data_IF_524687299339
#
_entry.id   IF_524687299339
#
_cell.length_a   1.000
_cell.length_b   1.000
_cell.length_c   1.000
_cell.angle_alpha   90.00
_cell.angle_beta   90.00
_cell.angle_gamma   90.00
#
_symmetry.space_group_name_H-M   'P 1'
#
loop_
_entity.id
_entity.type
_entity.pdbx_description
1 polymer ?
#
# COMPACT_ATOMS: atom_id res chain seq x y z
N UNK A 1 36.51 -22.00 -13.25
CA UNK A 1 35.03 -21.67 -13.66
C UNK A 1 34.82 -21.16 -14.83
N UNK A 2 33.73 -23.12 -15.28
CA UNK A 2 33.36 -23.22 -16.69
C UNK A 2 32.66 -22.05 -16.89
N UNK A 3 33.33 -21.15 -18.13
CA UNK A 3 32.84 -20.14 -18.77
C UNK A 3 30.77 -20.25 -19.14
N UNK A 4 30.89 -21.71 -19.67
CA UNK A 4 29.30 -22.19 -20.01
C UNK A 4 28.09 -21.60 -18.56
N UNK A 5 28.91 -21.43 -17.63
CA UNK A 5 27.60 -21.76 -16.84
C UNK A 5 27.15 -20.28 -16.06
N UNK A 6 28.51 -19.57 -16.19
CA UNK A 6 28.43 -17.85 -15.74
C UNK A 6 27.50 -17.21 -17.09
N UNK A 7 27.51 -17.55 -18.44
CA UNK A 7 26.93 -17.29 -19.67
C UNK A 7 25.14 -17.44 -19.65
N UNK A 8 24.91 -18.79 -18.86
CA UNK A 8 23.83 -19.25 -18.85
C UNK A 8 23.22 -18.49 -17.34
N UNK A 9 23.57 -18.03 -16.61
CA UNK A 9 23.48 -17.44 -15.04
C UNK A 9 23.46 -15.86 -15.96
N UNK A 10 24.20 -15.72 -16.34
CA UNK A 10 24.20 -14.50 -17.32
C UNK A 10 22.79 -13.91 -18.54
N UNK A 11 22.88 -15.16 -19.15
CA UNK A 11 21.36 -15.07 -19.82
C UNK A 11 20.49 -14.95 -19.08
N UNK A 12 19.91 -16.24 -18.44
CA UNK A 12 18.74 -16.11 -17.25
C UNK A 12 18.13 -14.48 -16.90
N UNK A 13 19.28 -13.94 -16.41
CA UNK A 13 19.12 -12.69 -15.89
C UNK A 13 18.93 -11.71 -16.44
N UNK A 14 19.44 -11.77 -18.03
CA UNK A 14 19.14 -10.89 -18.88
C UNK A 14 17.63 -11.16 -19.09
N UNK A 15 17.14 -12.66 -19.42
CA UNK A 15 15.59 -13.06 -20.12
C UNK A 15 14.72 -12.61 -18.96
N UNK A 16 15.01 -12.40 -17.47
CA UNK A 16 13.93 -12.20 -16.41
C UNK A 16 14.47 -10.61 -16.02
N UNK A 17 15.28 -9.55 -16.55
CA UNK A 17 15.13 -8.28 -16.79
C UNK A 17 14.54 -7.53 -17.59
N UNK A 18 14.23 -8.30 -18.69
CA UNK A 18 13.19 -7.92 -19.84
C UNK A 18 11.37 -7.66 -18.82
N UNK A 19 10.93 -8.00 -18.21
CA UNK A 19 9.75 -7.59 -17.36
C UNK A 19 9.30 -6.34 -17.30
N UNK A 20 8.90 -6.00 -17.98
CA UNK A 20 8.18 -4.74 -17.60
C UNK A 20 7.64 -4.62 -16.28
N UNK A 21 8.06 -3.47 -15.96
CA UNK A 21 7.94 -3.03 -14.12
C UNK A 21 6.42 -2.57 -14.47
N UNK A 22 5.41 -3.37 -13.55
CA UNK A 22 4.26 -2.57 -13.55
C UNK A 22 4.41 -1.80 -12.23
N UNK A 23 4.03 -0.35 -12.35
CA UNK A 23 3.80 0.62 -11.53
C UNK A 23 2.79 0.67 -10.60
N UNK A 24 2.54 -0.47 -9.97
CA UNK A 24 1.44 -0.79 -9.37
C UNK A 24 1.56 -0.92 -7.73
N UNK A 25 2.34 -0.35 -7.10
CA UNK A 25 3.09 -0.18 -5.95
C UNK A 25 1.93 0.60 -5.38
N UNK A 26 1.58 1.64 -5.66
CA UNK A 26 0.85 2.62 -5.03
C UNK A 26 1.13 3.18 -3.72
N UNK A 27 -0.17 2.58 -2.62
CA UNK A 27 0.12 2.47 -1.41
C UNK A 27 0.88 1.39 -0.84
N UNK A 28 1.05 0.55 -1.44
CA UNK A 28 1.85 -1.01 -0.80
C UNK A 28 3.01 -0.74 -0.58
N UNK A 29 2.96 -1.39 1.23
CA UNK A 29 4.21 -1.43 1.95
C UNK A 29 5.17 -2.59 1.84
N UNK A 30 6.38 -2.55 1.23
CA UNK A 30 7.23 -3.26 1.37
C UNK A 30 8.06 -4.01 3.06
N UNK A 31 7.71 -2.84 3.72
CA UNK A 31 8.74 -2.47 4.65
C UNK A 31 8.36 -3.42 6.23
N UNK A 32 8.68 -4.83 6.10
CA UNK A 32 7.98 -5.89 7.03
C UNK A 32 9.45 -5.97 7.75
N UNK A 33 10.74 -6.23 6.92
CA UNK A 33 11.17 -7.07 7.67
C UNK A 33 12.82 -6.05 7.69
N UNK A 34 13.70 -6.04 8.69
CA UNK A 34 14.87 -5.49 8.00
C UNK A 34 15.89 -5.95 7.72
N UNK A 35 15.89 -7.25 7.85
CA UNK A 35 16.71 -8.52 6.80
C UNK A 35 15.99 -8.61 5.18
N UNK A 36 15.03 -8.32 5.13
CA UNK A 36 14.42 -8.16 4.00
C UNK A 36 14.99 -6.91 3.21
N UNK A 37 14.87 -5.77 4.32
CA UNK A 37 15.26 -4.59 3.53
C UNK A 37 16.39 -4.65 3.15
N UNK A 38 17.30 -5.22 4.28
CA UNK A 38 19.23 -5.17 3.43
C UNK A 38 19.06 -5.77 2.11
N UNK A 39 18.28 -6.73 1.80
CA UNK A 39 18.10 -7.36 0.59
C UNK A 39 17.32 -6.43 -0.34
N UNK A 40 16.98 -5.45 -0.39
CA UNK A 40 15.81 -4.78 -1.29
C UNK A 40 14.55 -5.71 -1.67
N UNK A 41 14.62 -6.72 -0.39
CA UNK A 41 13.21 -7.82 -0.40
C UNK A 41 12.85 -8.60 -1.42
N UNK A 42 14.60 -9.04 -1.91
CA UNK A 42 14.57 -10.13 -3.09
C UNK A 42 14.38 -11.53 -2.41
N UNK A 43 13.72 -12.35 -3.27
CA UNK A 43 13.73 -13.98 -2.94
C UNK A 43 12.92 -13.95 -1.50
N UNK A 44 12.11 -13.19 -1.08
CA UNK A 44 11.49 -13.00 0.32
C UNK A 44 10.63 -14.34 -0.11
N UNK A 45 10.25 -14.88 -0.87
CA UNK A 45 9.18 -15.97 -1.32
C UNK A 45 9.84 -17.05 -0.29
N UNK A 46 11.20 -17.49 -1.06
CA UNK A 46 12.18 -18.39 -0.66
C UNK A 46 12.88 -18.31 0.08
N UNK A 47 13.01 -17.39 0.67
CA UNK A 47 14.15 -17.23 2.57
C UNK A 47 13.16 -17.47 3.43
N UNK A 48 14.37 -17.72 4.17
CA UNK A 48 13.97 -18.28 5.67
C UNK A 48 14.59 -18.15 7.15
N UNK A 49 15.30 -16.73 6.91
CA UNK A 49 15.98 -16.23 7.95
C UNK A 49 15.93 -16.29 9.40
N UNK A 50 14.31 -16.02 9.41
CA UNK A 50 14.15 -15.99 10.62
C UNK A 50 12.26 -15.97 10.66
N UNK A 51 11.82 -16.01 11.39
CA UNK A 51 10.39 -15.70 11.95
C UNK A 51 9.68 -14.54 11.08
N UNK A 52 10.44 -14.10 10.48
CA UNK A 52 9.29 -12.44 9.68
C UNK A 52 9.24 -13.31 8.26
N UNK A 53 10.13 -14.09 8.09
CA UNK A 53 9.20 -14.94 6.46
C UNK A 53 7.99 -15.46 6.38
N UNK A 54 7.22 -15.90 7.33
CA UNK A 54 5.96 -16.19 7.38
C UNK A 54 5.02 -14.94 7.24
N UNK A 55 5.64 -13.97 6.82
CA UNK A 55 4.76 -12.78 6.59
C UNK A 55 4.58 -12.60 4.75
N UNK A 56 5.33 -13.13 4.13
CA UNK A 56 5.88 -13.37 2.47
C UNK A 56 5.40 -14.61 2.34
N UNK A 57 5.72 -15.66 2.82
CA UNK A 57 5.12 -17.11 2.63
C UNK A 57 5.26 -18.24 3.78
N UNK A 58 4.07 -18.42 4.04
CA UNK A 58 3.64 -19.39 5.59
C UNK A 58 4.49 -20.64 5.29
N UNK A 59 5.09 -20.88 3.83
CA UNK A 59 5.50 -22.17 3.81
C UNK A 59 7.05 -22.26 4.41
N UNK A 60 7.75 -20.98 4.67
CA UNK A 60 9.06 -21.13 4.96
C UNK A 60 9.23 -21.19 6.26
N UNK A 61 8.10 -21.34 7.51
CA UNK A 61 8.29 -22.09 8.29
C UNK A 61 8.39 -23.08 8.83
N UNK A 62 8.12 -23.95 7.98
CA UNK A 62 8.84 -25.71 8.01
C UNK A 62 10.73 -25.71 8.02
N UNK A 63 11.07 -24.59 7.70
CA UNK A 63 12.48 -24.49 7.50
C UNK A 63 13.00 -23.65 8.57
N UNK A 64 12.58 -23.40 9.51
CA UNK A 64 12.75 -22.58 11.11
C UNK A 64 13.21 -23.55 11.85
N UNK A 65 14.16 -23.69 12.47
CA UNK A 65 14.01 -24.69 13.58
C UNK A 65 14.03 -23.93 15.05
N UNK A 66 13.73 -24.81 15.97
CA UNK A 66 13.19 -24.30 17.29
C UNK A 66 12.08 -22.88 17.58
N UNK A 67 12.03 -22.58 18.99
CA UNK A 67 11.42 -21.14 19.24
C UNK A 67 11.78 -20.30 18.45
N UNK A 68 10.95 -19.46 17.87
CA UNK A 68 12.29 -18.13 17.50
C UNK A 68 10.81 -17.24 17.52
N UNK A 69 11.38 -15.43 17.80
CA UNK A 69 11.12 -14.50 17.67
C UNK A 69 12.03 -13.40 17.19
N UNK A 70 11.06 -12.31 15.96
CA UNK A 70 11.88 -11.70 15.52
C UNK A 70 11.11 -10.26 15.55
N UNK A 71 11.31 -9.00 15.99
CA UNK A 71 10.69 -7.91 16.15
C UNK A 71 11.44 -6.42 15.29
N UNK A 72 10.98 -5.42 14.95
CA UNK A 72 12.08 -4.48 14.57
C UNK A 72 10.56 -3.17 14.24
N UNK A 73 11.49 -2.13 13.58
CA UNK A 73 10.72 -1.73 13.04
C UNK A 73 11.43 -0.94 11.76
N UNK A 74 10.96 -0.15 10.57
CA UNK A 74 11.58 0.62 9.48
C UNK A 74 10.91 1.69 9.99
N UNK A 75 12.24 2.75 10.05
CA UNK A 75 12.00 4.14 9.23
C UNK A 75 11.66 4.91 8.07
N UNK A 76 10.55 4.98 7.70
CA UNK A 76 10.63 5.51 6.48
C UNK A 76 10.72 7.11 6.42
N UNK A 77 11.25 7.91 5.45
CA UNK A 77 11.29 9.46 5.38
C UNK A 77 11.00 9.20 3.90
N UNK A 78 9.91 9.49 3.23
CA UNK A 78 9.98 10.12 2.13
C UNK A 78 10.29 11.17 1.55
N UNK A 79 10.89 11.75 0.66
CA UNK A 79 10.61 13.22 -0.07
C UNK A 79 10.21 13.32 -1.04
N UNK A 80 8.86 13.71 -1.36
CA UNK A 80 7.63 13.93 -2.56
C UNK A 80 7.60 15.60 -3.06
N UNK A 81 8.02 16.01 -3.98
CA UNK A 81 7.57 17.54 -3.89
C UNK A 81 6.90 17.76 -5.36
N UNK A 82 5.99 18.31 -5.17
CA UNK A 82 4.60 18.48 -6.16
C UNK A 82 5.42 19.80 -6.67
N UNK A 83 4.86 20.00 -7.48
CA UNK A 83 5.08 21.41 -8.96
C UNK A 83 4.04 20.87 -10.03
N UNK A 84 3.37 22.36 -10.13
CA UNK A 84 2.26 22.24 -11.08
C UNK A 84 1.73 23.86 -11.22
N UNK A 85 0.85 24.01 -12.09
CA UNK A 85 0.19 25.13 -12.71
C UNK A 85 -1.01 25.24 -12.63
N UNK A 86 -1.81 26.00 -11.98
CA UNK A 86 -3.53 25.78 -12.30
C UNK A 86 -3.60 26.40 -13.54
N UNK A 87 -4.76 25.60 -14.01
CA UNK A 87 -5.12 26.15 -15.04
C UNK A 87 -6.49 26.97 -15.06
N UNK A 88 -7.02 27.55 -15.75
CA UNK A 88 -8.81 27.89 -16.55
C UNK A 88 -8.65 28.04 -17.69
N UNK A 89 -9.71 27.25 -18.35
CA UNK A 89 -10.01 27.18 -19.74
C UNK A 89 -8.84 27.45 -20.59
N UNK A 90 -7.35 26.30 -20.31
CA UNK A 90 -6.11 26.55 -20.97
C UNK A 90 -5.32 27.01 -20.53
N UNK A 91 -5.95 28.62 -20.03
CA UNK A 91 -4.54 29.14 -19.19
C UNK A 91 -4.06 29.46 -18.38
N UNK A 92 -2.62 29.22 -17.81
CA UNK A 92 -2.55 29.40 -16.99
C UNK A 92 -2.49 30.70 -16.03
N UNK A 93 -3.68 30.39 -14.55
CA UNK A 93 -3.89 31.45 -13.68
C UNK A 93 -2.86 31.99 -13.08
N UNK A 94 -2.11 30.38 -12.16
CA UNK A 94 -1.42 30.68 -11.06
C UNK A 94 -0.36 29.21 -11.09
N UNK A 95 0.91 29.70 -10.79
CA UNK A 95 1.89 28.73 -9.96
C UNK A 95 2.07 27.67 -8.95
N UNK A 96 1.64 26.33 -8.56
CA UNK A 96 1.33 26.16 -7.12
C UNK A 96 2.76 24.85 -7.19
N UNK A 97 3.07 24.75 -5.78
CA UNK A 97 3.97 23.86 -5.26
C UNK A 97 3.58 23.78 -4.16
N UNK A 98 4.17 22.17 -3.26
CA UNK A 98 3.81 21.66 -2.11
C UNK A 98 5.11 20.77 -2.01
N UNK A 99 6.03 21.73 -0.58
CA UNK A 99 7.60 20.47 -0.97
C UNK A 99 7.17 19.13 0.39
N UNK A 100 7.73 18.34 0.25
CA UNK A 100 7.12 17.36 1.51
C UNK A 100 6.18 16.76 1.94
N UNK A 101 5.55 16.75 0.53
CA UNK A 101 4.22 16.33 1.00
C UNK A 101 3.76 15.07 1.23
N UNK A 102 4.86 13.64 2.12
CA UNK A 102 4.86 12.45 2.50
C UNK A 102 5.42 12.90 3.43
N UNK A 103 4.48 11.86 4.71
CA UNK A 103 5.44 12.04 6.03
C UNK A 103 5.96 11.00 6.63
N UNK A 104 7.22 11.13 7.46
CA UNK A 104 7.79 9.97 7.67
C UNK A 104 7.42 9.81 8.48
N UNK A 105 7.38 8.16 8.82
CA UNK A 105 6.52 7.28 9.35
C UNK A 105 7.18 5.95 9.96
N UNK A 106 6.92 5.72 10.89
CA UNK A 106 8.26 4.44 11.39
C UNK A 106 6.61 3.28 11.59
N UNK A 107 7.27 1.69 10.79
CA UNK A 107 6.63 0.69 10.55
C UNK A 107 7.28 -0.25 11.15
N UNK A 108 6.47 -0.63 12.53
CA UNK A 108 6.72 -1.76 13.17
C UNK A 108 6.17 -2.99 12.96
N UNK A 109 7.10 -4.13 13.30
CA UNK A 109 6.39 -5.64 12.64
C UNK A 109 7.28 -6.60 13.94
N UNK A 110 6.74 -7.55 13.80
CA UNK A 110 6.93 -8.49 15.18
C UNK A 110 6.28 -9.96 14.90
N UNK A 111 7.33 -10.55 14.74
CA UNK A 111 6.62 -11.95 14.56
C UNK A 111 7.03 -12.62 14.98
N UNK A 112 6.52 -14.23 15.31
CA UNK A 112 6.79 -15.44 16.25
C UNK A 112 6.87 -16.67 15.53
N UNK A 113 7.46 -17.54 15.93
CA UNK A 113 6.84 -18.73 15.43
C UNK A 113 7.50 -20.14 16.28
N UNK A 114 6.77 -21.65 16.41
CA UNK A 114 7.08 -22.64 17.00
C UNK A 114 7.07 -24.10 16.15
N UNK A 115 8.10 -24.98 15.86
CA UNK A 115 7.77 -26.19 15.53
C UNK A 115 6.75 -26.87 16.53
N UNK A 116 5.73 -27.53 16.21
CA UNK A 116 4.82 -28.27 16.89
C UNK A 116 5.51 -29.76 17.07
N UNK A 117 5.89 -29.98 15.80
CA UNK A 117 6.51 -31.36 15.29
C UNK A 117 7.50 -31.50 14.28
N UNK A 118 7.69 -32.37 13.58
CA UNK A 118 8.27 -32.12 12.73
C UNK A 118 7.76 -32.21 11.05
N UNK A 119 6.69 -32.22 11.10
CA UNK A 119 5.79 -31.50 10.56
C UNK A 119 5.64 -30.26 10.20
N UNK A 120 4.34 -30.08 11.74
CA UNK A 120 3.94 -28.48 11.65
C UNK A 120 4.63 -27.57 12.28
N UNK A 121 4.77 -26.38 11.54
CA UNK A 121 4.58 -25.07 12.31
C UNK A 121 4.04 -24.12 12.90
N UNK A 122 4.01 -23.82 14.21
CA UNK A 122 2.71 -22.65 13.84
C UNK A 122 3.59 -21.29 13.58
N UNK A 123 3.02 -20.07 13.24
CA UNK A 123 3.60 -18.85 13.10
C UNK A 123 2.55 -17.84 13.60
N UNK A 124 2.84 -16.85 14.35
CA UNK A 124 1.99 -15.22 14.25
C UNK A 124 3.20 -14.44 13.65
N UNK A 125 2.38 -13.24 12.74
CA UNK A 125 2.99 -12.25 12.84
C UNK A 125 1.79 -11.20 12.47
N UNK A 126 2.59 -9.81 13.12
CA UNK A 126 2.04 -8.73 13.46
C UNK A 126 2.45 -7.66 12.41
N UNK A 127 2.37 -6.98 11.34
CA UNK A 127 2.83 -5.92 10.90
C UNK A 127 1.94 -5.37 9.73
N UNK A 128 1.78 -4.84 8.70
CA UNK A 128 1.44 -3.84 7.67
C UNK A 128 1.77 -4.41 6.29
N UNK A 129 0.48 -3.98 5.35
CA UNK A 129 1.00 -4.83 4.06
C UNK A 129 0.67 -3.18 3.08
N UNK A 130 -0.26 -2.16 3.74
CA UNK A 130 -0.56 -0.96 3.24
C UNK A 130 -0.66 0.00 4.15
N UNK A 131 0.09 0.95 3.63
CA UNK A 131 0.17 2.53 4.65
C UNK A 131 0.95 3.78 3.41
N UNK A 132 -0.01 5.01 3.31
CA UNK A 132 0.21 5.97 3.01
C UNK A 132 0.00 7.23 3.68
N UNK A 133 0.84 8.32 4.10
CA UNK A 133 -0.26 9.65 4.46
C UNK A 133 0.93 10.77 3.37
N UNK A 134 0.11 11.56 2.63
CA UNK A 134 0.22 12.55 2.25
C UNK A 134 -0.70 13.93 2.40
N UNK A 135 0.00 15.28 3.12
CA UNK A 135 -0.96 16.50 3.01
C UNK A 135 -0.16 17.38 2.10
N UNK A 136 -0.75 18.19 1.59
CA UNK A 136 -0.45 19.10 0.63
C UNK A 136 -0.12 20.31 1.39
N UNK A 137 -1.05 20.67 2.72
CA UNK A 137 -1.09 21.75 3.20
C UNK A 137 -1.72 22.51 2.29
N UNK A 138 -2.78 23.81 3.13
CA UNK A 138 -3.63 24.86 2.35
C UNK A 138 -3.01 25.86 1.73
N UNK A 139 -1.24 26.31 1.66
CA UNK A 139 -0.61 27.30 1.00
C UNK A 139 -0.60 26.49 -0.73
N UNK A 140 -1.16 25.59 -0.62
CA UNK A 140 -0.90 24.70 -1.69
C UNK A 140 -2.24 25.21 -2.57
N UNK A 141 -2.34 26.02 -3.86
CA UNK A 141 -3.79 26.61 -4.30
C UNK A 141 -4.46 25.80 -5.08
N UNK A 142 -3.91 24.50 -5.25
CA UNK A 142 -4.34 22.86 -5.60
C UNK A 142 -5.26 22.52 -4.66
N UNK A 143 -5.26 22.81 -3.15
CA UNK A 143 -5.48 22.12 -2.16
C UNK A 143 -6.97 21.69 -2.37
N UNK A 144 -8.09 22.46 -3.30
CA UNK A 144 -9.81 21.97 -3.45
C UNK A 144 -9.45 21.01 -4.05
N UNK A 145 -8.77 20.29 -4.71
CA UNK A 145 -8.44 19.62 -5.67
C UNK A 145 -8.90 17.72 -4.45
N UNK A 146 -7.41 18.37 -3.67
CA UNK A 146 -6.95 17.33 -2.98
C UNK A 146 -5.98 17.97 -1.84
N UNK A 147 -6.17 18.05 -0.75
CA UNK A 147 -5.15 18.30 0.21
C UNK A 147 -4.88 17.14 1.09
N UNK A 148 -5.23 16.39 1.86
CA UNK A 148 -4.80 15.15 2.59
C UNK A 148 -5.81 13.67 1.99
N UNK A 149 -5.02 12.90 2.20
CA UNK A 149 -5.08 11.13 1.92
C UNK A 149 -4.44 9.94 2.88
N UNK A 150 -4.76 9.71 3.97
CA UNK A 150 -4.08 8.38 4.32
C UNK A 150 -4.68 7.01 4.28
N UNK A 151 -3.85 6.06 4.65
CA UNK A 151 -4.52 4.78 4.66
C UNK A 151 -3.39 4.60 5.36
N UNK A 152 -4.06 4.20 6.67
CA UNK A 152 -3.09 2.92 7.57
C UNK A 152 -3.36 1.85 8.24
N UNK A 153 -2.66 1.03 7.97
CA UNK A 153 -3.54 -0.58 7.77
C UNK A 153 -2.59 -1.34 9.19
N UNK A 154 -2.92 -2.20 10.13
CA UNK A 154 -2.64 -2.78 10.71
C UNK A 154 -2.91 -4.56 10.48
N UNK A 155 -2.18 -5.31 10.25
CA UNK A 155 -2.30 -6.95 10.34
C UNK A 155 -1.89 -8.08 11.24
N UNK A 156 -3.02 -8.97 11.61
CA UNK A 156 -2.45 -9.86 12.55
C UNK A 156 -3.07 -10.86 11.95
N UNK A 157 -2.19 -12.03 11.74
CA UNK A 157 -1.29 -12.79 10.82
C UNK A 157 -1.08 -13.89 11.29
N UNK A 158 -2.08 -15.12 11.93
CA UNK A 158 -1.54 -16.63 12.39
C UNK A 158 -1.72 -17.52 11.17
N UNK A 159 -0.45 -18.09 11.41
CA UNK A 159 0.25 -19.19 9.90
C UNK A 159 0.23 -20.48 10.57
N UNK A 160 -0.10 -21.58 9.99
CA UNK A 160 0.31 -22.80 9.80
C UNK A 160 1.16 -23.34 8.81
N UNK A 161 2.15 -23.86 9.12
CA UNK A 161 3.07 -24.78 8.01
C UNK A 161 3.12 -25.95 8.26
N UNK A 162 3.00 -26.87 6.86
CA UNK A 162 3.06 -28.50 7.14
C UNK A 162 4.07 -28.36 6.05
N UNK A 163 5.02 -29.60 6.11
CA UNK A 163 6.55 -30.19 5.74
C UNK A 163 6.01 -31.46 4.99
N UNK A 164 5.44 -31.25 3.73
CA UNK A 164 4.89 -32.66 2.96
C UNK A 164 6.57 -33.84 3.21
N UNK A 165 6.91 -33.35 2.71
CA UNK A 165 8.72 -34.30 2.66
C UNK A 165 9.84 -33.57 2.70
N UNK A 166 10.87 -33.56 2.72
CA UNK A 166 11.99 -32.76 2.91
C UNK A 166 12.69 -32.01 1.43
N UNK A 167 11.54 -32.11 0.37
CA UNK A 167 11.95 -31.31 -1.08
C UNK A 167 10.48 -29.91 -0.95
N UNK A 168 9.43 -30.51 -0.55
CA UNK A 168 8.07 -30.24 -0.61
C UNK A 168 7.68 -29.49 0.97
N UNK A 169 6.71 -28.24 0.45
CA UNK A 169 6.65 -27.45 1.85
C UNK A 169 5.25 -26.85 1.67
N UNK A 170 4.23 -26.85 2.41
CA UNK A 170 2.87 -26.08 2.01
C UNK A 170 2.93 -24.94 3.41
N UNK A 171 2.24 -23.89 3.21
CA UNK A 171 1.59 -23.03 4.09
C UNK A 171 0.32 -22.64 3.77
N UNK A 172 -0.17 -22.21 5.05
CA UNK A 172 -1.25 -21.52 4.94
C UNK A 172 -1.93 -20.25 6.34
N UNK A 173 -2.30 -19.39 6.18
CA UNK A 173 -2.77 -18.30 7.47
C UNK A 173 -3.70 -17.45 7.15
N UNK A 174 -4.52 -16.95 8.17
CA UNK A 174 -5.61 -16.00 7.81
C UNK A 174 -5.41 -14.26 8.73
N UNK A 175 -5.57 -13.78 7.77
CA UNK A 175 -5.43 -12.46 8.05
C UNK A 175 -6.18 -11.51 8.77
N UNK A 176 -6.28 -10.92 9.47
CA UNK A 176 -6.97 -9.87 10.52
C UNK A 176 -6.55 -8.42 10.26
N UNK A 177 -6.86 -7.45 8.92
CA UNK A 177 -6.64 -6.55 9.01
C UNK A 177 -7.49 -5.05 9.06
N UNK A 178 -7.05 -4.54 9.54
CA UNK A 178 -7.84 -3.06 10.55
C UNK A 178 -7.69 -2.15 9.30
N UNK A 179 -8.00 -1.12 9.16
CA UNK A 179 -7.92 -0.34 8.68
C UNK A 179 -8.64 1.02 8.91
N UNK A 180 -7.61 1.87 9.28
CA UNK A 180 -7.80 3.44 9.23
C UNK A 180 -7.50 4.50 7.94
N UNK A 181 -8.68 5.42 7.22
CA UNK A 181 -8.26 6.46 6.20
C UNK A 181 -8.90 7.50 6.42
N UNK A 182 -8.59 8.57 5.86
CA UNK A 182 -9.14 10.31 5.59
C UNK A 182 -9.13 10.44 4.39
N UNK A 183 -9.37 11.23 3.67
CA UNK A 183 -9.11 11.84 2.94
C UNK A 183 -9.95 13.58 2.68
N UNK A 184 -9.35 14.32 2.36
CA UNK A 184 -9.54 15.77 2.53
C UNK A 184 -9.11 16.61 0.86
N UNK A 185 -10.14 17.30 0.96
CA UNK A 185 -9.21 19.00 0.40
C UNK A 185 -10.06 19.86 1.04
N UNK A 186 -9.00 21.22 1.27
CA UNK A 186 -9.06 22.06 1.64
C UNK A 186 -8.98 23.71 0.97
N UNK A 187 -10.15 24.39 1.15
CA UNK A 187 -9.98 26.19 0.32
C UNK A 187 -8.41 26.60 0.61
N UNK A 188 -7.54 26.94 -0.53
CA UNK A 188 -6.55 27.12 -0.33
C UNK A 188 -6.62 29.03 0.73
N UNK A 189 -4.92 28.95 1.66
CA UNK A 189 -5.01 30.19 2.37
C UNK A 189 -4.95 31.00 1.23
N UNK A 190 -4.68 30.93 0.28
CA UNK A 190 -4.42 32.20 -0.97
C UNK A 190 -5.87 31.98 -2.24
N UNK A 191 -6.33 33.08 -2.75
CA UNK A 191 -6.62 32.73 -3.72
C UNK A 191 -6.29 33.12 -4.90
N UNK A 192 -6.20 32.23 -5.88
CA UNK A 192 -5.48 32.65 -7.11
C UNK A 192 -5.45 34.12 -8.00
N UNK A 193 -4.79 34.82 -8.11
CA UNK A 193 -5.09 36.10 -8.51
C UNK A 193 -6.11 36.47 -9.55
N UNK A 194 -6.80 35.56 -10.72
CA UNK A 194 -7.45 35.75 -11.05
C UNK A 194 -9.31 35.60 -10.23
N UNK A 195 -9.10 35.87 -9.16
CA UNK A 195 -10.44 35.06 -8.37
C UNK A 195 -10.32 36.20 -7.15
N UNK A 196 -9.39 37.49 -7.23
CA UNK A 196 -9.12 38.41 -6.04
C UNK A 196 -10.71 39.28 -6.17
N UNK A 197 -11.45 39.55 -7.12
CA UNK A 197 -12.68 40.07 -7.03
C UNK A 197 -13.71 39.46 -6.04
N UNK A 198 -13.57 37.95 -5.98
CA UNK A 198 -14.31 37.16 -4.92
C UNK A 198 -14.31 37.09 -3.35
N UNK A 199 -12.93 37.95 -3.04
CA UNK A 199 -12.14 37.63 -1.85
C UNK A 199 -13.03 38.11 -0.72
N UNK A 200 -13.60 38.80 -0.98
CA UNK A 200 -14.79 39.56 0.52
C UNK A 200 -15.35 37.91 1.13
N UNK A 201 -15.90 37.49 0.21
CA UNK A 201 -16.88 36.13 0.35
C UNK A 201 -16.12 34.94 0.92
N UNK A 202 -14.85 34.87 0.02
CA UNK A 202 -13.46 33.95 0.63
C UNK A 202 -13.00 33.67 1.58
N UNK A 203 -12.47 34.97 2.12
CA UNK A 203 -11.67 35.30 3.52
C UNK A 203 -11.90 34.52 4.75
N UNK A 204 -13.43 34.72 5.28
CA UNK A 204 -14.01 33.90 6.29
C UNK A 204 -13.90 32.22 6.10
N UNK A 205 -13.35 31.56 4.87
CA UNK A 205 -13.29 30.26 4.68
C UNK A 205 -11.78 29.94 4.20
N UNK A 206 -10.78 30.27 3.97
CA UNK A 206 -9.50 30.40 3.72
C UNK A 206 -9.08 29.69 4.57
N UNK A 207 -8.29 28.34 4.04
CA UNK A 207 -7.56 27.46 4.98
C UNK A 207 -8.80 26.37 5.38
N UNK A 208 -10.31 26.45 5.35
CA UNK A 208 -10.91 25.53 5.88
C UNK A 208 -10.93 24.53 5.14
N UNK A 209 -11.18 23.23 5.46
CA UNK A 209 -11.53 22.02 5.24
C UNK A 209 -12.67 22.46 4.21
N UNK A 210 -12.69 22.10 2.75
CA UNK A 210 -13.49 22.08 2.14
C UNK A 210 -14.65 20.83 2.10
N UNK A 211 -14.00 19.73 2.46
CA UNK A 211 -14.52 18.03 2.53
C UNK A 211 -13.33 17.70 3.23
N UNK A 212 -14.20 17.27 4.08
CA UNK A 212 -12.74 15.84 5.12
C UNK A 212 -13.95 14.70 5.50
N UNK A 213 -13.38 13.60 4.89
CA UNK A 213 -13.77 12.37 5.17
C UNK A 213 -13.05 11.10 6.10
N UNK A 214 -13.35 10.53 7.29
CA UNK A 214 -12.45 9.53 7.64
C UNK A 214 -13.39 8.70 8.33
N UNK A 215 -12.79 7.39 8.46
CA UNK A 215 -13.62 5.92 8.87
C UNK A 215 -12.19 4.82 9.05
N UNK A 216 -13.06 3.40 9.81
CA UNK A 216 -11.72 2.88 10.09
C UNK A 216 -13.01 1.66 9.52
N UNK A 217 -12.17 0.36 9.45
CA UNK A 217 -13.28 -1.12 9.19
C UNK A 217 -12.07 -2.18 9.67
N UNK A 218 -12.83 -3.55 9.79
CA UNK A 218 -11.82 -4.13 9.72
C UNK A 218 -12.17 -5.34 9.03
N UNK A 219 -11.13 -5.79 8.46
CA UNK A 219 -11.56 -7.54 7.76
C UNK A 219 -10.57 -8.67 7.57
N UNK A 220 -11.24 -9.51 6.67
CA UNK A 220 -10.52 -11.16 6.77
C UNK A 220 -9.96 -11.02 5.25
N UNK A 221 -8.76 -11.79 5.71
CA UNK A 221 -8.37 -12.56 4.49
C UNK A 221 -7.61 -13.31 4.88
N UNK A 222 -6.87 -14.39 3.77
CA UNK A 222 -6.29 -15.65 3.74
C UNK A 222 -5.06 -15.08 2.77
N UNK A 223 -4.07 -16.25 3.35
CA UNK A 223 -2.49 -16.26 2.64
C UNK A 223 -1.75 -17.75 2.67
N UNK A 224 -1.46 -18.42 1.39
CA UNK A 224 -1.13 -19.57 1.23
C UNK A 224 0.14 -19.32 0.43
N UNK A 225 1.31 -20.30 0.89
CA UNK A 225 2.40 -20.66 -0.02
C UNK A 225 2.98 -21.98 -0.10
N UNK A 226 3.81 -22.25 -1.27
CA UNK A 226 4.71 -23.22 -1.13
C UNK A 226 5.94 -23.16 -1.45
N UNK A 227 6.69 -24.26 -1.44
CA UNK A 227 8.19 -24.17 -1.12
C UNK A 227 8.40 -24.96 -2.20
N UNK A 228 9.64 -25.60 -2.82
CA UNK A 228 10.16 -26.80 -3.01
C UNK A 228 12.02 -26.41 -3.26
N UNK A 229 12.04 -27.04 -2.26
CA UNK A 229 13.90 -27.16 -1.98
C UNK A 229 14.54 -28.52 -3.24
N UNK A 230 15.16 -27.84 -4.02
CA UNK A 230 15.45 -28.78 -5.10
C UNK A 230 16.84 -29.43 -4.62
N UNK A 231 17.64 -28.47 -3.78
CA UNK A 231 18.71 -29.41 -3.26
C UNK A 231 19.44 -28.20 -2.11
N UNK A 232 20.40 -28.50 -0.97
CA UNK A 232 20.60 -27.60 0.05
C UNK A 232 20.65 -26.19 -0.42
N UNK A 233 21.42 -25.93 -1.80
CA UNK A 233 21.75 -24.32 -1.91
C UNK A 233 20.48 -24.11 -2.88
N UNK A 234 19.55 -24.31 -3.62
CA UNK A 234 18.58 -24.05 -4.16
C UNK A 234 16.73 -24.31 -3.77
N UNK A 235 16.11 -23.10 -3.19
CA UNK A 235 15.03 -23.21 -3.46
C UNK A 235 14.37 -22.76 -4.34
N UNK A 236 13.20 -22.47 -4.66
CA UNK A 236 11.79 -21.75 -4.87
C UNK A 236 10.52 -21.60 -4.04
N UNK A 237 10.15 -20.77 -3.93
CA UNK A 237 8.59 -20.80 -3.29
C UNK A 237 7.94 -19.58 -4.10
N UNK A 238 6.60 -20.28 -3.56
CA UNK A 238 5.42 -19.09 -4.53
C UNK A 238 4.96 -18.78 -3.16
N UNK A 239 4.10 -17.81 -2.51
CA UNK A 239 2.75 -17.22 -2.36
C UNK A 239 1.52 -16.27 -2.90
N UNK A 240 0.56 -16.31 -2.36
CA UNK A 240 -0.51 -15.97 -2.47
C UNK A 240 -1.14 -15.38 -1.27
N UNK A 241 -1.55 -13.66 -1.58
CA UNK A 241 -1.85 -13.33 -0.49
C UNK A 241 -3.76 -12.58 -0.92
N UNK A 242 -4.37 -12.75 -0.42
CA UNK A 242 -5.94 -12.92 -0.82
C UNK A 242 -6.31 -10.93 -0.66
N UNK A 243 -7.23 -10.94 -1.85
CA UNK A 243 -7.41 -8.95 -1.67
C UNK A 243 -8.13 -9.08 -0.22
N UNK A 244 -8.38 -8.01 0.61
CA UNK A 244 -9.33 -7.84 1.29
C UNK A 244 -10.12 -6.35 1.29
N UNK A 245 -11.08 -6.30 2.06
CA UNK A 245 -12.09 -5.38 1.01
C UNK A 245 -12.15 -4.72 2.62
N UNK A 246 -12.14 -3.35 2.25
CA UNK A 246 -12.44 -2.02 3.83
C UNK A 246 -13.41 -1.17 3.31
N UNK A 247 -14.94 -1.79 4.03
CA UNK A 247 -15.92 -0.72 3.97
C UNK A 247 -15.82 0.03 5.00
N UNK A 248 -15.09 1.34 4.85
CA UNK A 248 -15.27 2.27 5.53
C UNK A 248 -15.90 3.01 6.00
N UNK A 249 -16.72 2.91 7.32
CA UNK A 249 -17.69 3.27 8.18
C UNK A 249 -17.12 4.81 8.85
N UNK A 250 -17.43 5.90 8.96
CA UNK A 250 -17.13 6.65 9.91
C UNK A 250 -17.97 8.46 9.46
N UNK A 251 -17.54 9.58 9.61
CA UNK A 251 -17.79 11.30 9.62
C UNK A 251 -17.18 11.87 8.26
N UNK A 252 -18.50 12.56 7.98
CA UNK A 252 -17.79 13.25 6.92
C UNK A 252 -17.84 14.93 7.20
N UNK A 253 -17.28 15.61 7.06
CA UNK A 253 -16.92 18.02 7.64
C UNK A 253 -16.70 18.12 6.58
N UNK A 254 -16.95 19.95 6.84
CA UNK A 254 -16.34 20.75 5.67
C UNK A 254 -17.70 21.48 5.47
N UNK A 255 -17.01 22.62 4.25
CA UNK A 255 -17.85 23.73 3.82
C UNK A 255 -18.68 23.13 3.30
N UNK A 256 -18.40 22.09 2.32
CA UNK A 256 -19.36 21.40 1.75
C UNK A 256 -20.41 20.71 2.31
N UNK A 257 -20.98 20.35 3.66
CA UNK A 257 -21.67 19.78 4.33
C UNK A 257 -21.76 20.47 5.39
N UNK A 258 -21.26 21.19 5.99
CA UNK A 258 -21.83 21.97 7.27
C UNK A 258 -22.37 23.37 6.84
N UNK A 259 -22.77 23.45 5.19
CA UNK A 259 -23.31 24.75 4.89
C UNK A 259 -24.79 24.58 4.59
N UNK A 260 -25.88 24.87 5.20
CA UNK A 260 -27.18 24.89 5.06
C UNK A 260 -26.89 26.05 4.22
N UNK A 261 -27.31 25.60 2.76
CA UNK A 261 -27.17 26.23 1.29
C UNK A 261 -29.10 26.88 1.46
N UNK A 262 -29.22 27.67 2.16
CA UNK A 262 -30.04 29.11 1.95
C UNK A 262 -29.86 29.53 1.16
N UNK A 263 -29.25 29.19 -0.01
CA UNK A 263 -29.86 29.49 -1.68
C UNK A 263 -30.85 28.98 -2.25
N UNK A 264 -31.87 29.94 -2.61
CA UNK A 264 -33.11 30.13 -2.96
C UNK A 264 -32.92 28.74 -4.57
N UNK A 265 -33.21 27.74 -4.61
CA UNK A 265 -33.49 26.89 -5.66
C UNK A 265 -33.99 27.32 -6.74
N UNK A 266 -33.35 28.21 -7.42
CA UNK A 266 -34.37 28.28 -9.15
C UNK A 266 -33.11 28.09 -10.23
N UNK A 267 -32.03 28.06 -10.04
CA UNK A 267 -31.01 27.98 -11.38
C UNK A 267 -29.41 27.14 -10.69
N UNK A 268 -29.97 25.92 -10.35
CA UNK A 268 -29.04 24.84 -10.55
C UNK A 268 -29.79 23.13 -10.70
N UNK A 269 -30.54 23.43 -12.25
CA UNK A 269 -30.33 22.49 -12.76
C UNK A 269 -29.40 22.06 -13.52
N UNK A 270 -27.79 21.64 -13.21
CA UNK A 270 -27.05 20.72 -13.46
C UNK A 270 -25.92 20.12 -13.34
N UNK A 271 -25.89 19.34 -11.65
CA UNK A 271 -24.94 18.63 -11.44
C UNK A 271 -25.16 17.56 -10.60
N UNK A 272 -25.50 16.98 -11.29
CA UNK A 272 -25.93 15.46 -10.87
C UNK A 272 -24.84 14.62 -10.25
N UNK A 273 -24.50 14.83 -9.28
CA UNK A 273 -22.89 14.13 -8.46
C UNK A 273 -23.71 12.84 -8.11
N UNK A 274 -23.61 11.83 -8.68
CA UNK A 274 -23.42 10.34 -8.11
C UNK A 274 -22.22 10.17 -8.07
N UNK A 275 -21.58 10.17 -6.91
CA UNK A 275 -20.44 9.76 -6.59
C UNK A 275 -20.62 8.33 -5.59
N UNK A 276 -20.62 7.18 -6.36
CA UNK A 276 -20.50 5.89 -5.32
C UNK A 276 -18.87 5.84 -5.80
N UNK A 277 -18.37 6.33 -4.84
CA UNK A 277 -17.13 6.09 -4.65
C UNK A 277 -16.71 4.28 -3.87
N UNK A 278 -16.48 3.33 -4.75
CA UNK A 278 -16.34 1.81 -3.89
C UNK A 278 -14.89 1.80 -4.35
N UNK A 279 -14.46 1.96 -3.06
CA UNK A 279 -13.26 1.67 -2.94
C UNK A 279 -12.76 -0.47 -3.20
N UNK A 280 -12.17 -0.29 -4.60
CA UNK A 280 -12.17 -1.47 -4.89
C UNK A 280 -10.55 -2.22 -5.37
N UNK A 281 -10.06 -2.61 -4.13
CA UNK A 281 -8.83 -2.80 -3.90
C UNK A 281 -9.03 -4.69 -4.76
N UNK A 282 -8.33 -4.53 -6.22
CA UNK A 282 -8.65 -5.50 -7.04
C UNK A 282 -7.50 -5.70 -7.11
N UNK A 283 -6.31 -6.57 -6.71
CA UNK A 283 -4.65 -7.25 -7.30
C UNK A 283 -5.53 -8.22 -8.36
N UNK A 284 -5.89 -7.36 -9.80
CA UNK A 284 -6.12 -8.78 -11.18
C UNK A 284 -4.89 -9.45 -11.05
N UNK A 285 -4.79 -10.33 -10.74
CA UNK A 285 -3.64 -11.14 -11.36
C UNK A 285 -3.78 -11.45 -13.07
N UNK A 286 -2.62 -10.93 -13.31
CA UNK A 286 -2.52 -11.22 -14.60
C UNK A 286 -1.71 -12.62 -14.87
N UNK A 287 -2.20 -13.41 -15.31
CA UNK A 287 -2.16 -14.98 -15.82
C UNK A 287 -1.53 -14.47 -17.73
N UNK A 288 -0.62 -14.30 -17.70
CA UNK A 288 -0.08 -14.09 -19.33
C UNK A 288 -0.10 -15.60 -19.90
N UNK A 289 -1.05 -15.89 -20.77
CA UNK A 289 -1.08 -17.39 -21.62
C UNK A 289 -1.81 -16.49 -22.90
N UNK A 290 -1.00 -15.58 -23.68
CA UNK A 290 -1.76 -15.21 -25.09
C UNK A 290 -1.10 -16.30 -26.04
N UNK A 291 -1.24 -17.29 -26.64
CA UNK A 291 -0.76 -17.97 -28.16
C UNK A 291 -0.69 -16.79 -29.06
N UNK A 292 -0.22 -16.22 -29.85
CA UNK A 292 0.37 -15.44 -31.10
C UNK A 292 -0.51 -15.77 -31.79
N UNK A 293 -1.31 -14.70 -32.59
CA UNK A 293 -2.13 -14.84 -34.15
C UNK A 293 -1.42 -13.96 -34.72
N UNK A 294 -0.59 -14.06 -35.55
CA UNK A 294 -0.12 -13.12 -37.21
C UNK A 294 0.35 -11.81 -36.41
#
# INVERSE_FOLDING_TARGET
MNKQKITLSLAAAVALGLTSNAMAAGFQLAEYSATGLGRAFAVEAAMADNASTQFRNPAMLTYLEGTQFSTGAIYVAPNIDVNGNLQLNGHTIDSTSANNIANSAVVPNFYFSRPLNDKFTLGLAVGTHFGMRTDLGTNFTGSMFGNQAEVHTVEINPNLAYKINDQFSVGAGVRYVMGKGHFGAALPSSLPKAFAPYNPMYSPLAGQNLKYMEGDDSSWGWQAGAAWQINPANRIGVSYHSAVKLDLTGHASGAAFDVNMAVHTQDLYLLDFQLQQKLLVSTKSSTLLRFMRV
#
